data_IF_378273347860
#
_entry.id   IF_378273347860
#
_cell.length_a   1.000
_cell.length_b   1.000
_cell.length_c   1.000
_cell.angle_alpha   90.00
_cell.angle_beta   90.00
_cell.angle_gamma   90.00
#
_symmetry.space_group_name_H-M   'P 1'
#
loop_
_entity.id
_entity.type
_entity.pdbx_description
1 polymer ?
#
# COMPACT_ATOMS: atom_id res chain seq x y z
N UNK A 1 12.56 -7.71 7.32
CA UNK A 1 12.01 -6.76 8.41
C UNK A 1 10.76 -6.94 8.50
N UNK A 2 10.75 -7.30 10.47
CA UNK A 2 10.06 -7.85 10.71
C UNK A 2 8.83 -6.97 11.06
N UNK A 3 7.51 -7.06 10.93
CA UNK A 3 6.35 -6.16 11.50
C UNK A 3 5.61 -6.92 12.38
N UNK A 4 5.23 -6.28 13.26
CA UNK A 4 4.57 -6.68 14.62
C UNK A 4 3.34 -6.63 14.33
N UNK A 5 2.43 -8.45 14.13
CA UNK A 5 1.10 -8.67 13.71
C UNK A 5 0.63 -8.60 15.28
N UNK A 6 -0.65 -8.79 15.49
CA UNK A 6 -1.53 -8.47 16.78
C UNK A 6 -2.58 -9.76 16.54
N UNK A 7 -2.88 -10.51 17.18
CA UNK A 7 -4.02 -11.22 16.96
C UNK A 7 -5.61 -10.74 16.94
N UNK A 8 -5.29 -9.67 17.44
CA UNK A 8 -6.99 -8.94 17.28
C UNK A 8 -6.95 -8.86 15.38
N UNK A 9 -6.04 -8.48 14.57
CA UNK A 9 -6.35 -8.86 13.21
C UNK A 9 -6.45 -10.35 12.86
N UNK A 10 -7.13 -10.49 11.59
CA UNK A 10 -7.26 -10.86 10.63
C UNK A 10 -5.80 -11.54 9.99
N UNK A 11 -5.19 -12.62 10.58
CA UNK A 11 -3.99 -13.20 9.72
C UNK A 11 -3.87 -13.09 8.66
N UNK A 12 -4.80 -13.80 7.70
CA UNK A 12 -4.43 -13.87 6.14
C UNK A 12 -4.83 -12.16 5.40
N UNK A 13 -5.42 -11.33 5.82
CA UNK A 13 -5.65 -10.07 5.67
C UNK A 13 -4.20 -9.52 6.18
N UNK A 14 -3.84 -9.52 7.05
CA UNK A 14 -2.22 -8.97 7.41
C UNK A 14 -1.73 -9.57 6.41
N UNK A 15 -1.15 -10.87 6.32
CA UNK A 15 -0.05 -11.37 5.62
C UNK A 15 -0.29 -10.98 3.85
N UNK A 16 -1.48 -10.77 3.69
CA UNK A 16 -2.07 -10.40 2.11
C UNK A 16 -1.52 -8.81 2.21
N UNK A 17 -1.64 -8.00 3.46
CA UNK A 17 -1.21 -6.59 3.17
C UNK A 17 0.05 -6.19 2.98
N UNK A 18 0.56 -6.95 4.03
CA UNK A 18 2.21 -7.08 4.50
C UNK A 18 2.76 -8.01 2.97
N UNK A 19 2.43 -8.68 1.99
CA UNK A 19 2.47 -9.40 1.07
C UNK A 19 3.07 -8.33 0.06
N UNK A 20 1.46 -7.48 -0.26
CA UNK A 20 1.49 -6.61 -1.38
C UNK A 20 2.35 -4.98 -0.91
N UNK A 21 2.74 -4.73 0.35
CA UNK A 21 3.61 -3.70 0.69
C UNK A 21 4.93 -4.36 0.12
N UNK A 22 5.52 -5.62 0.49
CA UNK A 22 6.78 -6.30 -0.09
C UNK A 22 6.66 -6.43 -1.79
N UNK A 23 6.01 -6.96 -2.22
CA UNK A 23 5.78 -6.91 -3.79
C UNK A 23 5.71 -5.21 -4.14
N UNK A 24 4.75 -4.21 -3.82
CA UNK A 24 5.05 -3.24 -4.40
C UNK A 24 6.78 -2.52 -4.43
N UNK A 25 7.25 -2.49 -3.13
CA UNK A 25 8.33 -2.35 -2.33
C UNK A 25 9.41 -2.79 -3.66
N UNK A 26 9.36 -3.74 -4.34
CA UNK A 26 10.43 -4.28 -4.95
C UNK A 26 10.05 -4.59 -6.51
N UNK A 27 9.05 -3.68 -7.26
CA UNK A 27 8.98 -2.97 -8.21
C UNK A 27 9.19 -1.77 -8.16
N UNK A 28 9.80 -1.03 -6.96
CA UNK A 28 10.31 0.23 -7.18
C UNK A 28 12.04 -0.28 -7.90
N UNK A 29 12.87 0.72 -9.06
CA UNK A 29 13.92 0.92 -8.63
C UNK A 29 14.96 1.55 -7.59
N UNK A 30 15.99 1.75 -7.70
CA UNK A 30 16.88 2.28 -6.30
C UNK A 30 16.67 4.07 -6.76
N UNK A 31 16.52 4.35 -7.82
CA UNK A 31 16.21 5.90 -8.37
C UNK A 31 15.11 6.12 -7.84
N UNK A 32 14.37 5.30 -8.37
CA UNK A 32 12.47 5.59 -8.01
C UNK A 32 12.17 5.91 -6.71
N UNK A 33 12.92 4.77 -5.80
CA UNK A 33 12.82 4.77 -4.31
C UNK A 33 12.97 5.91 -3.94
N UNK A 34 14.33 5.98 -4.26
CA UNK A 34 15.16 7.33 -3.65
C UNK A 34 14.09 8.90 -3.94
N UNK A 35 13.80 8.92 -4.93
CA UNK A 35 12.90 10.32 -5.65
C UNK A 35 11.78 10.27 -5.02
N UNK A 36 11.21 9.01 -4.78
CA UNK A 36 9.64 9.22 -3.89
C UNK A 36 10.05 9.34 -2.43
N UNK A 37 10.96 8.88 -1.50
CA UNK A 37 11.50 9.00 -0.29
C UNK A 37 11.77 10.56 -0.04
N UNK A 38 12.43 10.99 -1.02
CA UNK A 38 12.91 12.58 -0.71
C UNK A 38 11.36 13.38 -0.92
N UNK A 39 10.17 12.82 -1.73
CA UNK A 39 9.64 14.01 -1.99
C UNK A 39 8.88 13.33 -0.79
N UNK A 40 8.71 12.12 -0.43
CA UNK A 40 7.78 12.42 0.80
C UNK A 40 8.28 13.33 2.26
N UNK A 41 9.50 13.03 1.97
CA UNK A 41 10.11 13.56 3.75
C UNK A 41 10.11 15.05 3.32
N UNK A 42 10.26 15.68 1.93
CA UNK A 42 10.31 16.69 2.18
C UNK A 42 8.48 17.61 2.09
N UNK A 43 7.42 16.99 1.57
CA UNK A 43 6.41 17.34 1.00
C UNK A 43 5.16 16.85 1.89
N UNK A 44 5.55 15.31 2.83
CA UNK A 44 4.78 14.14 3.07
C UNK A 44 3.90 13.58 2.42
N UNK A 45 2.66 12.95 2.54
CA UNK A 45 1.50 12.42 1.45
C UNK A 45 1.56 13.29 0.25
N UNK A 46 1.14 13.14 -1.26
CA UNK A 46 1.20 13.34 -2.53
C UNK A 46 -0.40 13.60 -2.09
N UNK A 47 -1.17 14.94 -2.43
CA UNK A 47 -2.96 15.27 -2.34
C UNK A 47 -3.29 14.56 -3.21
N UNK A 48 -2.46 14.64 -4.71
CA UNK A 48 -2.79 13.98 -5.71
C UNK A 48 -3.50 12.67 -5.98
N UNK A 49 -2.66 11.98 -4.52
CA UNK A 49 -3.01 10.30 -4.14
C UNK A 49 -4.99 10.74 -3.55
N UNK A 50 -5.22 11.47 -3.48
CA UNK A 50 -6.68 11.59 -3.07
C UNK A 50 -7.74 11.28 -3.99
N UNK A 51 -7.43 11.90 -5.17
CA UNK A 51 -8.03 11.12 -6.56
C UNK A 51 -7.88 9.80 -6.90
N UNK A 52 -6.77 9.21 -6.76
CA UNK A 52 -6.85 8.11 -7.33
C UNK A 52 -7.38 6.84 -6.07
N UNK A 53 -7.28 7.40 -4.86
CA UNK A 53 -8.09 6.79 -3.58
C UNK A 53 -9.31 6.86 -3.82
N UNK A 54 -9.89 8.17 -4.16
CA UNK A 54 -11.58 8.32 -4.08
C UNK A 54 -11.79 7.42 -5.45
N UNK A 55 -11.21 7.29 -6.82
CA UNK A 55 -11.15 6.90 -7.75
C UNK A 55 -11.76 4.99 -7.84
N UNK A 56 -10.52 4.75 -6.65
CA UNK A 56 -10.42 3.30 -6.44
C UNK A 56 -12.14 2.96 -5.78
N UNK A 57 -11.78 3.57 -4.21
CA UNK A 57 -12.96 3.35 -3.83
C UNK A 57 -14.53 3.54 -4.48
N UNK A 58 -15.02 4.87 -5.26
CA UNK A 58 -16.37 4.26 -6.24
C UNK A 58 -16.62 3.24 -6.95
N UNK A 59 -15.36 2.70 -7.93
CA UNK A 59 -14.93 1.34 -8.65
C UNK A 59 -15.16 0.35 -7.49
N UNK A 60 -14.84 0.13 -6.26
CA UNK A 60 -14.74 -1.17 -5.49
C UNK A 60 -16.44 -0.81 -4.91
N UNK A 61 -17.38 0.13 -4.67
CA UNK A 61 -18.16 0.09 -4.33
C UNK A 61 -19.55 -0.15 -5.27
N UNK A 62 -18.99 0.55 -6.63
CA UNK A 62 -19.93 -0.25 -7.98
C UNK A 62 -19.72 -2.23 -7.80
N UNK A 63 -18.17 -2.46 -8.04
CA UNK A 63 -18.20 -3.46 -7.69
C UNK A 63 -18.50 -5.00 -6.94
N UNK A 64 -18.99 -4.57 -5.91
CA UNK A 64 -19.34 -4.57 -4.71
C UNK A 64 -21.02 -4.64 -4.71
N UNK A 65 -21.41 -3.70 -5.34
CA UNK A 65 -23.24 -3.84 -5.20
C UNK A 65 -22.88 -5.16 -6.37
N UNK A 66 -22.76 -5.15 -7.59
CA UNK A 66 -22.53 -5.71 -8.48
C UNK A 66 -22.57 -7.42 -8.12
N UNK A 67 -21.50 -7.52 -7.17
CA UNK A 67 -21.24 -9.01 -7.05
C UNK A 67 -22.75 -9.48 -6.13
N UNK A 68 -23.00 -8.37 -5.04
CA UNK A 68 -23.76 -8.88 -3.82
C UNK A 68 -25.14 -9.22 -4.84
N UNK A 69 -25.73 -8.11 -5.91
CA UNK A 69 -26.69 -8.19 -6.83
C UNK A 69 -26.88 -9.63 -7.21
N UNK A 70 -25.90 -9.75 -8.17
CA UNK A 70 -25.99 -11.79 -8.72
C UNK A 70 -25.53 -12.73 -7.92
N UNK A 71 -25.42 -12.66 -6.59
CA UNK A 71 -25.94 -13.53 -5.34
C UNK A 71 -27.06 -13.51 -5.09
N UNK A 72 -28.22 -12.18 -5.95
CA UNK A 72 -29.63 -12.98 -5.83
C UNK A 72 -30.08 -11.44 -4.88
N UNK A 73 -29.17 -10.57 -4.07
CA UNK A 73 -29.96 -9.69 -3.43
C UNK A 73 -30.51 -9.07 -4.18
N UNK A 74 -31.27 -7.83 -3.47
CA UNK A 74 -31.94 -6.90 -4.45
C UNK A 74 -31.38 -5.99 -4.22
N UNK A 75 -31.23 -4.90 -5.19
CA UNK A 75 -30.90 -3.90 -5.43
C UNK A 75 -30.43 -2.74 -4.43
N UNK A 76 -31.55 -2.66 -3.79
CA UNK A 76 -31.76 -1.79 -2.26
C UNK A 76 -30.44 -2.20 -1.00
N UNK A 77 -30.96 -4.05 -0.71
CA UNK A 77 -29.91 -4.82 -0.11
C UNK A 77 -28.56 -4.88 -0.47
N UNK A 78 -27.79 -5.17 -1.85
CA UNK A 78 -26.81 -4.84 -2.52
C UNK A 78 -26.27 -3.44 -1.86
N UNK A 79 -26.61 -2.45 -2.26
CA UNK A 79 -26.35 -1.05 -1.33
C UNK A 79 -26.05 -0.72 -0.40
N UNK A 80 -26.93 -1.36 0.71
CA UNK A 80 -26.67 -1.45 1.58
C UNK A 80 -26.06 -1.79 2.04
N UNK A 81 -26.04 -3.33 1.84
CA UNK A 81 -24.47 -3.79 2.68
C UNK A 81 -22.88 -3.56 2.05
N UNK A 82 -22.87 -3.09 0.69
CA UNK A 82 -21.81 -2.44 -0.04
C UNK A 82 -21.61 -1.63 1.09
N UNK A 83 -22.32 -0.61 0.87
CA UNK A 83 -21.88 1.17 1.99
C UNK A 83 -21.49 0.39 3.19
N UNK A 84 -21.91 -0.54 3.95
CA UNK A 84 -21.23 -0.90 5.01
C UNK A 84 -20.10 -1.88 5.22
N UNK A 85 -20.00 -2.55 4.22
CA UNK A 85 -18.50 -3.25 4.12
C UNK A 85 -17.59 -1.82 3.10
N UNK A 86 -17.81 -1.05 2.90
CA UNK A 86 -17.18 -0.03 2.22
C UNK A 86 -16.62 0.56 3.61
N UNK A 87 -17.30 1.00 4.80
CA UNK A 87 -16.73 1.53 6.10
C UNK A 87 -15.50 0.66 6.62
N UNK A 88 -15.61 -0.23 6.50
CA UNK A 88 -14.36 -1.33 6.98
C UNK A 88 -12.98 -0.77 6.01
N UNK A 89 -13.01 -0.83 4.87
CA UNK A 89 -12.09 -0.82 3.90
C UNK A 89 -11.66 0.43 3.59
N UNK A 90 -9.98 0.10 3.39
CA UNK A 90 -9.33 1.53 3.02
C UNK A 90 -9.08 1.22 1.76
N UNK A 91 -8.41 2.05 0.26
CA UNK A 91 -7.55 2.20 -0.69
C UNK A 91 -6.20 2.30 -0.78
N UNK A 92 -6.49 1.14 -0.69
CA UNK A 92 -4.35 0.70 -0.59
C UNK A 92 -3.26 1.16 -1.35
N UNK A 93 -2.16 1.94 -0.78
CA UNK A 93 -1.11 1.51 -1.59
C UNK A 93 0.02 0.71 -1.01
N UNK A 94 0.05 0.44 -2.08
CA UNK A 94 1.17 -0.84 -2.41
C UNK A 94 2.59 -0.88 -3.04
N UNK A 95 3.85 -0.26 -2.57
CA UNK A 95 4.05 -0.04 -1.11
C UNK A 95 3.50 1.29 -0.28
N UNK A 96 3.40 1.45 0.35
CA UNK A 96 2.70 2.87 1.66
C UNK A 96 3.64 3.90 0.98
N UNK A 97 3.00 5.52 0.68
CA UNK A 97 3.69 6.33 0.19
C UNK A 97 4.33 6.30 1.48
N UNK A 98 4.53 6.80 2.52
CA UNK A 98 5.88 6.65 3.26
C UNK A 98 7.01 5.37 3.23
N UNK A 99 6.77 4.50 2.60
CA UNK A 99 7.80 3.44 1.80
C UNK A 99 8.27 3.47 0.77
N UNK A 100 7.66 4.85 -0.07
CA UNK A 100 8.06 5.20 -1.59
C UNK A 100 6.96 4.63 -2.24
N UNK A 101 5.67 4.58 -2.04
CA UNK A 101 5.04 4.27 -2.96
C UNK A 101 4.44 5.45 -3.54
N UNK A 102 4.14 4.89 -5.16
CA UNK A 102 3.24 6.04 -6.14
C UNK A 102 1.72 6.27 -6.23
N UNK A 103 1.76 7.81 -5.70
CA UNK A 103 0.01 8.00 -5.23
C UNK A 103 -0.87 7.60 -6.38
N UNK A 104 -0.31 7.05 -7.40
CA UNK A 104 -1.18 7.07 -8.58
C UNK A 104 -1.37 5.52 -8.34
N UNK A 105 -0.84 4.77 -7.90
CA UNK A 105 -1.00 3.64 -7.78
C UNK A 105 -1.69 2.84 -6.49
N UNK A 106 -3.01 2.15 -6.97
CA UNK A 106 -3.89 1.85 -5.94
C UNK A 106 -3.91 0.18 -6.15
N UNK A 107 -3.59 -0.69 -4.56
CA UNK A 107 -3.03 -2.07 -5.08
C UNK A 107 -4.45 -2.89 -4.95
N UNK A 108 -5.13 -1.92 -4.75
CA UNK A 108 -6.76 -2.74 -4.09
C UNK A 108 -7.75 -1.99 -2.73
N UNK A 109 -8.32 -3.03 -2.59
CA UNK A 109 -8.85 -2.30 -1.16
C UNK A 109 -8.67 -3.30 0.22
N UNK A 110 -8.41 -2.91 0.86
CA UNK A 110 -8.43 -4.32 1.91
C UNK A 110 -9.01 -3.49 3.75
N UNK A 111 -8.65 -4.40 4.53
CA UNK A 111 -9.00 -3.77 6.02
C UNK A 111 -8.50 -2.59 6.40
N UNK A 112 -8.99 -1.30 6.72
CA UNK A 112 -8.11 -0.19 7.00
C UNK A 112 -7.58 -0.36 8.58
N UNK A 113 -7.89 -1.31 9.39
CA UNK A 113 -7.02 -1.44 10.65
C UNK A 113 -6.23 -1.87 10.29
N UNK A 114 -5.75 -3.05 9.53
CA UNK A 114 -4.69 -3.61 9.19
C UNK A 114 -3.67 -2.46 8.56
N UNK A 115 -4.50 -2.12 7.87
CA UNK A 115 -3.59 -1.00 7.27
C UNK A 115 -2.90 0.13 7.49
N UNK A 116 -3.93 0.28 8.87
CA UNK A 116 -3.15 1.80 9.87
C UNK A 116 -2.12 0.65 10.71
N UNK A 117 -2.11 -0.28 10.96
CA UNK A 117 -1.47 -1.06 11.69
C UNK A 117 0.01 -1.35 11.10
N UNK A 118 -0.12 -1.34 9.50
CA UNK A 118 1.23 -1.81 8.75
C UNK A 118 1.86 -0.25 9.07
N UNK A 119 0.60 0.74 8.50
CA UNK A 119 1.49 1.78 7.98
C UNK A 119 1.94 2.91 8.93
N UNK A 120 1.51 2.57 9.99
CA UNK A 120 2.04 3.03 11.90
C UNK A 120 3.79 2.42 11.94
N UNK A 121 3.99 1.35 11.25
CA UNK A 121 5.13 0.65 11.42
C UNK A 121 6.13 1.06 10.79
N UNK A 122 5.77 1.81 9.37
CA UNK A 122 6.68 2.30 8.56
C UNK A 122 7.65 3.27 9.13
N UNK A 123 7.22 4.18 10.21
CA UNK A 123 7.59 5.07 10.48
C UNK A 123 9.15 5.14 11.07
N UNK A 124 9.25 3.70 11.68
CA UNK A 124 10.07 3.59 12.42
C UNK A 124 11.40 2.71 11.44
N UNK A 125 10.29 1.72 10.48
CA UNK A 125 10.94 0.44 10.18
C UNK A 125 11.92 1.36 8.80
N UNK A 126 11.07 2.39 8.03
CA UNK A 126 11.29 2.41 6.91
C UNK A 126 12.66 3.06 6.64
N UNK A 127 13.61 3.47 8.04
CA UNK A 127 15.08 4.40 8.27
C UNK A 127 15.47 3.18 7.73
N UNK A 128 15.54 2.22 8.86
CA UNK A 128 16.11 0.52 7.90
C UNK A 128 16.60 0.44 6.75
N UNK A 129 15.69 0.53 6.20
CA UNK A 129 15.80 0.48 4.56
C UNK A 129 16.46 1.66 3.68
N UNK A 130 16.16 2.87 4.13
CA UNK A 130 17.07 4.34 3.59
C UNK A 130 18.43 3.68 3.75
N UNK A 131 18.30 3.66 4.84
CA UNK A 131 19.88 3.48 5.04
C UNK A 131 20.64 2.60 4.18
N UNK A 132 20.28 1.29 3.68
CA UNK A 132 20.93 0.56 3.42
C UNK A 132 20.28 0.64 1.79
N UNK A 133 19.46 1.44 1.50
CA UNK A 133 19.67 1.57 -0.02
C UNK A 133 20.59 3.00 -0.31
N UNK A 134 20.79 3.57 0.80
CA UNK A 134 21.90 4.77 0.44
C UNK A 134 23.27 4.47 0.66
N UNK A 135 24.11 3.02 1.28
CA UNK A 135 25.22 2.88 1.49
C UNK A 135 25.26 1.96 0.07
N UNK A 136 24.21 1.18 -0.44
CA UNK A 136 24.84 0.36 -2.06
C UNK A 136 24.68 1.34 -2.80
N UNK A 137 23.82 2.26 -2.86
CA UNK A 137 23.78 3.37 -4.27
C UNK A 137 25.18 4.06 -3.85
N UNK A 138 25.67 4.26 -3.20
CA UNK A 138 26.76 5.48 -3.04
C UNK A 138 28.16 4.63 -4.47
N UNK A 139 27.85 2.74 -4.43
CA UNK A 139 28.76 2.49 -5.26
C UNK A 139 27.77 2.16 -6.86
N UNK A 140 26.68 2.67 -6.65
CA UNK A 140 26.62 2.42 -8.20
C UNK A 140 26.70 3.70 -9.12
N UNK A 141 26.68 3.42 -10.67
CA UNK A 141 26.39 4.24 -11.70
C UNK A 141 25.00 4.66 -11.27
N UNK A 142 25.06 5.63 -12.48
CA UNK A 142 23.75 6.44 -13.14
C UNK A 142 22.47 5.22 -13.42
N UNK A 143 23.19 4.30 -14.33
CA UNK A 143 22.35 3.25 -15.26
C UNK A 143 21.64 2.19 -13.93
N UNK A 144 23.11 2.03 -13.22
CA UNK A 144 22.61 0.89 -11.98
C UNK A 144 21.63 1.28 -11.18
N UNK A 145 21.29 2.78 -11.04
CA UNK A 145 20.15 3.34 -10.45
C UNK A 145 18.80 3.11 -10.62
N UNK A 146 19.05 3.11 -12.26
CA UNK A 146 17.91 3.25 -12.42
C UNK A 146 17.17 1.80 -12.89
N UNK A 147 18.02 1.43 -13.16
CA UNK A 147 17.71 -0.57 -13.48
C UNK A 147 17.81 -1.59 -12.56
N UNK A 148 18.05 -1.00 -11.28
CA UNK A 148 18.53 -2.16 -10.01
C UNK A 148 17.44 -2.32 -9.57
N UNK A 149 16.26 -3.60 -9.41
CA UNK A 149 15.03 -2.76 -8.55
C UNK A 149 15.72 -3.64 -6.96
N UNK A 150 14.27 -3.24 -6.21
CA UNK A 150 14.47 -3.07 -4.59
C UNK A 150 14.28 -4.82 -4.54
N UNK A 151 15.13 -5.34 -3.17
CA UNK A 151 14.58 -6.58 -3.06
C UNK A 151 14.39 -7.01 -1.10
N UNK A 152 13.72 -5.95 -0.71
CA UNK A 152 13.07 -6.21 0.79
C UNK A 152 12.17 -7.22 0.42
N UNK A 153 12.43 -8.04 1.97
CA UNK A 153 11.65 -8.90 2.47
C UNK A 153 11.15 -8.53 3.54
N UNK A 154 9.60 -8.67 3.95
CA UNK A 154 8.80 -8.22 4.85
C UNK A 154 8.53 -9.99 5.60
N UNK A 155 8.13 -10.26 6.91
CA UNK A 155 8.05 -10.94 7.61
C UNK A 155 7.18 -10.46 9.06
N UNK A 156 6.53 -11.07 9.45
CA UNK A 156 5.54 -11.30 10.81
C UNK A 156 5.47 -12.07 11.82
#
# INVERSE_FOLDING_TARGET
MKFNYKTKFDSEEFARQLKDQEKGMNELTVHEYRENRNRFIDKGRAIEGNAYQQAARERALRDKIDELFEQGLTLKEAKTQANEWMKTQAALHNPDQVAGGRPEIIGGMGDKRVNFSIGSQWRTRIKIVDKQIEEIAKNMTSEQLKNTYLNVKLTH
#
